data_IF_843428360838
#
_entry.id   IF_843428360838
#
_cell.length_a   1.000
_cell.length_b   1.000
_cell.length_c   1.000
_cell.angle_alpha   90.00
_cell.angle_beta   90.00
_cell.angle_gamma   90.00
#
_symmetry.space_group_name_H-M   'P 1'
#
loop_
_entity.id
_entity.type
_entity.pdbx_description
1 polymer ?
#
# COMPACT_ATOMS: atom_id res chain seq x y z
N UNK A 1 25.38 0.34 4.61
CA UNK A 1 24.34 0.02 3.94
C UNK A 1 23.28 1.25 4.08
N UNK A 2 22.68 1.68 5.45
CA UNK A 2 21.80 2.87 5.25
C UNK A 2 22.58 4.00 4.53
N UNK A 3 23.37 4.42 5.30
CA UNK A 3 24.45 5.76 5.12
C UNK A 3 24.97 5.46 3.77
N UNK A 4 25.39 4.49 3.27
CA UNK A 4 25.74 4.26 2.13
C UNK A 4 24.67 4.55 0.83
N UNK A 5 23.43 4.04 0.88
CA UNK A 5 22.22 4.14 0.18
C UNK A 5 22.12 5.76 0.20
N UNK A 6 22.13 6.21 1.57
CA UNK A 6 21.83 7.95 1.08
C UNK A 6 22.92 9.14 0.70
N UNK A 7 24.27 8.34 0.58
CA UNK A 7 25.14 8.97 -0.25
C UNK A 7 24.95 8.60 -1.48
N UNK A 8 25.08 7.56 -2.12
CA UNK A 8 24.57 7.41 -3.42
C UNK A 8 23.18 8.17 -4.24
N UNK A 9 22.19 7.82 -3.06
CA UNK A 9 20.83 8.89 -3.40
C UNK A 9 21.27 10.21 -3.51
N UNK A 10 21.66 10.57 -2.63
CA UNK A 10 22.35 12.62 -2.68
C UNK A 10 22.85 12.66 -3.93
N UNK A 11 24.28 11.88 -4.10
CA UNK A 11 24.88 12.20 -5.58
C UNK A 11 23.75 11.95 -6.64
N UNK A 12 23.10 10.79 -6.84
CA UNK A 12 21.86 10.86 -7.64
C UNK A 12 21.25 12.24 -8.32
N UNK A 13 20.58 12.83 -6.91
CA UNK A 13 19.75 13.77 -7.13
C UNK A 13 20.56 15.20 -7.83
N UNK A 14 21.50 15.17 -6.45
CA UNK A 14 22.35 16.22 -6.83
C UNK A 14 23.27 16.20 -8.99
N UNK A 15 22.88 15.03 -9.31
CA UNK A 15 23.69 15.22 -10.29
C UNK A 15 22.78 15.49 -11.57
N UNK A 16 21.72 14.67 -11.20
CA UNK A 16 21.00 14.56 -12.29
C UNK A 16 19.09 15.34 -12.46
N UNK A 17 19.27 16.46 -10.62
CA UNK A 17 18.16 16.68 -10.63
C UNK A 17 18.59 18.25 -9.97
N UNK A 18 20.01 18.92 -10.54
CA UNK A 18 20.24 20.58 -10.24
C UNK A 18 19.52 21.52 -9.06
N UNK A 19 18.20 21.35 -9.81
CA UNK A 19 16.74 22.16 -9.55
C UNK A 19 15.94 21.37 -8.66
N UNK A 20 16.63 20.80 -8.09
CA UNK A 20 15.53 19.82 -6.92
C UNK A 20 14.98 20.88 -5.97
N UNK A 21 13.94 20.90 -5.18
CA UNK A 21 13.38 21.96 -4.15
C UNK A 21 13.54 21.34 -2.97
N UNK A 22 13.04 20.01 -3.06
CA UNK A 22 13.45 18.78 -2.42
C UNK A 22 13.88 17.38 -2.87
N UNK A 23 13.85 16.44 -2.16
CA UNK A 23 14.36 15.29 -2.26
C UNK A 23 14.41 14.33 -0.89
N UNK A 24 13.65 13.18 -1.29
CA UNK A 24 13.93 12.00 -0.05
C UNK A 24 14.13 10.54 -0.46
N UNK A 25 14.60 10.24 0.20
CA UNK A 25 14.88 8.65 0.10
C UNK A 25 13.73 7.47 1.14
N UNK A 26 12.69 6.72 0.68
CA UNK A 26 12.34 6.01 1.26
C UNK A 26 12.10 4.77 1.12
N UNK A 27 11.21 3.83 1.20
CA UNK A 27 11.14 2.48 0.90
C UNK A 27 11.74 1.56 1.78
N UNK A 28 12.40 0.32 1.01
CA UNK A 28 12.69 -0.53 2.56
C UNK A 28 14.03 -0.18 2.50
N UNK A 29 14.83 0.12 2.71
CA UNK A 29 16.34 0.85 3.19
C UNK A 29 16.16 1.14 4.02
N UNK A 30 15.20 1.97 4.25
CA UNK A 30 14.71 3.54 5.36
C UNK A 30 14.01 2.73 6.30
N UNK A 31 13.16 1.66 5.78
CA UNK A 31 12.48 0.71 6.82
C UNK A 31 13.40 -0.34 7.44
N UNK A 32 14.86 -0.97 7.00
CA UNK A 32 15.28 -1.74 7.55
C UNK A 32 14.90 -2.60 7.02
N UNK A 33 13.72 -2.99 6.23
CA UNK A 33 13.53 -4.23 5.51
C UNK A 33 13.89 -4.57 4.41
N UNK A 34 14.55 -4.04 3.83
CA UNK A 34 15.38 -4.28 2.82
C UNK A 34 16.25 -5.61 2.18
N UNK A 35 16.16 -6.28 1.11
CA UNK A 35 16.82 -7.47 0.81
C UNK A 35 18.14 -6.89 -0.32
N UNK A 36 18.60 -8.11 -0.74
CA UNK A 36 19.83 -8.02 -1.66
C UNK A 36 19.42 -7.69 -2.87
N UNK A 37 17.77 -7.43 -3.32
CA UNK A 37 17.65 -7.14 -4.50
C UNK A 37 16.78 -5.84 -4.32
N UNK A 38 16.35 -5.38 -3.51
CA UNK A 38 16.05 -3.92 -3.09
C UNK A 38 16.98 -2.89 -3.42
N UNK A 39 15.41 -1.92 -4.56
CA UNK A 39 15.49 -1.02 -5.23
C UNK A 39 15.81 0.27 -4.23
N UNK A 40 16.23 1.48 -4.72
CA UNK A 40 16.32 3.11 -3.57
C UNK A 40 15.20 3.86 -4.10
N UNK A 41 14.00 3.51 -3.40
CA UNK A 41 12.64 4.76 -3.64
C UNK A 41 13.11 6.06 -3.32
N UNK A 42 13.38 6.64 -4.42
CA UNK A 42 13.68 8.60 -4.75
C UNK A 42 12.54 8.68 -5.18
N UNK A 43 11.79 10.05 -4.14
CA UNK A 43 11.66 11.22 -4.67
C UNK A 43 12.05 12.70 -4.63
N UNK A 44 11.65 13.28 -6.08
CA UNK A 44 12.27 14.08 -5.83
C UNK A 44 11.36 15.81 -6.16
N UNK A 45 11.35 16.53 -5.59
CA UNK A 45 10.23 17.75 -5.90
C UNK A 45 10.80 18.66 -6.75
N UNK A 46 10.38 18.84 -7.91
CA UNK A 46 10.60 19.82 -8.85
C UNK A 46 9.46 21.10 -9.26
N UNK A 47 9.71 22.43 -9.41
CA UNK A 47 8.56 23.47 -9.31
C UNK A 47 7.87 22.95 -10.87
N UNK A 48 8.04 22.05 -11.41
CA UNK A 48 7.39 22.08 -12.83
C UNK A 48 7.79 20.71 -13.90
N UNK A 49 7.95 21.07 -15.33
CA UNK A 49 8.46 20.20 -16.07
C UNK A 49 9.97 19.86 -15.84
N UNK A 50 10.25 18.23 -16.00
CA UNK A 50 9.04 17.58 -16.71
C UNK A 50 8.59 16.42 -15.60
N UNK A 51 8.73 16.84 -14.71
CA UNK A 51 7.55 16.42 -13.49
C UNK A 51 5.71 16.45 -13.69
N UNK A 52 4.91 15.36 -14.17
CA UNK A 52 5.06 14.41 -12.96
C UNK A 52 5.88 12.92 -13.59
N UNK A 53 6.63 12.39 -13.05
CA UNK A 53 7.29 10.84 -14.24
C UNK A 53 8.07 10.05 -13.18
N UNK A 54 7.55 8.95 -13.14
CA UNK A 54 8.51 7.56 -12.71
C UNK A 54 9.38 7.44 -13.75
N UNK A 55 10.62 6.54 -13.32
CA UNK A 55 11.66 6.56 -14.20
C UNK A 55 12.70 5.34 -13.15
N UNK A 56 13.07 4.09 -13.99
CA UNK A 56 13.89 3.35 -13.16
C UNK A 56 15.12 3.17 -14.04
N UNK A 57 15.99 3.42 -13.20
CA UNK A 57 17.59 3.39 -13.63
C UNK A 57 18.66 2.39 -12.72
N UNK A 58 19.75 1.88 -13.02
CA UNK A 58 20.57 1.81 -11.99
C UNK A 58 21.96 2.48 -11.62
N UNK A 59 22.30 3.36 -10.54
CA UNK A 59 23.27 4.00 -10.25
C UNK A 59 23.99 3.57 -9.11
N UNK A 60 25.71 3.93 -9.12
CA UNK A 60 26.36 3.28 -7.96
C UNK A 60 26.17 1.80 -7.50
N UNK A 61 25.67 0.69 -8.71
CA UNK A 61 25.55 -0.25 -8.13
C UNK A 61 23.94 -0.87 -7.77
N UNK A 62 23.15 0.16 -7.55
CA UNK A 62 21.71 0.26 -6.76
C UNK A 62 21.09 0.00 -8.38
N UNK A 63 19.86 -0.88 -8.08
CA UNK A 63 18.80 -0.33 -8.53
C UNK A 63 17.80 0.70 -8.12
N UNK A 64 17.66 1.60 -8.57
CA UNK A 64 16.98 2.78 -8.31
C UNK A 64 15.69 2.98 -9.06
N UNK A 65 14.09 3.40 -8.56
CA UNK A 65 13.09 4.13 -8.96
C UNK A 65 12.96 5.38 -7.99
N UNK A 66 12.76 6.52 -9.25
CA UNK A 66 12.47 7.56 -8.99
C UNK A 66 11.15 8.51 -9.01
N UNK A 67 10.62 8.79 -8.47
CA UNK A 67 9.53 9.76 -8.35
C UNK A 67 9.61 10.99 -8.34
N UNK A 68 9.68 11.40 -9.79
CA UNK A 68 9.66 12.85 -9.72
C UNK A 68 8.69 13.43 -10.01
N UNK A 69 7.67 14.78 -9.26
CA UNK A 69 6.53 15.48 -8.69
C UNK A 69 6.94 17.04 -8.52
N UNK A 70 6.23 17.47 -8.92
CA UNK A 70 5.56 18.79 -8.14
C UNK A 70 4.88 18.35 -7.15
N UNK A 71 4.51 19.90 -6.31
CA UNK A 71 3.56 19.60 -5.22
C UNK A 71 2.05 19.21 -5.13
N UNK A 72 1.25 19.86 -6.61
CA UNK A 72 0.57 19.44 -7.42
C UNK A 72 0.14 17.84 -7.54
N UNK A 73 1.08 17.63 -7.81
CA UNK A 73 1.37 16.00 -8.09
C UNK A 73 1.18 15.24 -7.10
N UNK A 74 1.87 15.55 -6.07
CA UNK A 74 1.97 14.59 -4.46
C UNK A 74 0.63 14.90 -4.19
N UNK A 75 0.14 15.89 -3.87
CA UNK A 75 -1.07 16.21 -3.47
C UNK A 75 -2.69 15.63 -4.12
N UNK A 76 -2.29 15.29 -5.65
CA UNK A 76 -2.86 14.40 -6.29
C UNK A 76 -2.99 12.82 -6.05
N UNK A 77 -1.69 12.31 -5.87
CA UNK A 77 -1.09 11.63 -5.81
C UNK A 77 -1.56 10.82 -4.01
N UNK A 78 -1.55 11.56 -3.09
CA UNK A 78 -1.59 11.73 -1.60
C UNK A 78 -3.50 10.87 -1.73
N UNK A 79 -3.90 11.71 -2.65
CA UNK A 79 -5.94 11.91 -3.09
C UNK A 79 -6.39 10.64 -3.52
N UNK A 80 -5.32 9.97 -4.48
CA UNK A 80 -5.73 8.67 -4.76
C UNK A 80 -5.07 7.44 -4.19
N UNK A 81 -4.17 7.81 -2.87
CA UNK A 81 -3.68 6.68 -2.11
C UNK A 81 -4.51 6.86 -0.82
N UNK A 82 -5.24 7.50 -0.11
CA UNK A 82 -6.92 7.73 0.09
C UNK A 82 -7.77 6.94 -0.58
N UNK A 83 -7.56 7.13 -1.94
CA UNK A 83 -9.30 6.73 -2.66
C UNK A 83 -8.55 5.28 -2.65
N UNK A 84 -7.72 4.27 -2.38
CA UNK A 84 -7.61 2.89 -2.34
C UNK A 84 -7.01 2.35 -1.39
N UNK A 85 -7.42 3.50 -0.19
CA UNK A 85 -6.56 3.45 1.07
C UNK A 85 -4.85 2.53 1.51
N UNK A 86 -4.47 2.92 0.56
CA UNK A 86 -2.72 2.73 0.09
C UNK A 86 -1.78 3.58 0.49
N UNK A 87 -1.33 3.74 1.51
CA UNK A 87 -0.41 4.89 1.84
C UNK A 87 0.59 5.08 0.61
N UNK A 88 0.99 4.75 -0.74
CA UNK A 88 1.99 5.21 -1.20
C UNK A 88 2.88 5.95 -1.34
N UNK A 89 2.51 6.77 -1.77
CA UNK A 89 3.35 8.43 -2.29
C UNK A 89 3.17 9.00 -0.56
N UNK A 90 2.10 8.83 0.03
CA UNK A 90 2.37 9.34 1.78
C UNK A 90 3.36 8.82 2.41
N UNK A 91 3.78 7.44 2.39
CA UNK A 91 5.21 7.05 2.98
C UNK A 91 6.08 7.14 2.03
N UNK A 92 6.30 7.38 1.11
CA UNK A 92 7.17 7.49 0.54
C UNK A 92 8.36 8.87 0.48
N UNK A 93 7.42 9.93 1.00
CA UNK A 93 7.39 11.44 1.73
C UNK A 93 7.70 11.22 3.05
N UNK A 94 7.29 10.88 3.95
CA UNK A 94 6.80 11.07 5.45
C UNK A 94 7.49 9.72 5.69
N UNK A 95 7.60 8.98 5.24
CA UNK A 95 8.48 7.66 6.11
C UNK A 95 9.96 7.62 5.35
N UNK A 96 10.65 9.05 5.53
CA UNK A 96 11.57 9.09 4.34
C UNK A 96 13.03 9.53 5.21
N UNK A 97 14.12 9.21 4.52
CA UNK A 97 15.43 10.54 5.20
C UNK A 97 15.49 11.62 3.76
N UNK A 98 15.69 12.68 4.30
CA UNK A 98 15.57 14.02 3.40
C UNK A 98 17.15 13.77 2.68
N UNK A 99 17.01 13.86 1.64
CA UNK A 99 17.95 14.03 0.97
C UNK A 99 18.59 15.57 0.35
N UNK A 100 17.60 16.12 -0.07
CA UNK A 100 17.57 17.83 -0.48
C UNK A 100 16.59 18.50 0.09
N UNK A 101 16.99 20.10 0.56
CA UNK A 101 15.75 20.79 1.09
C UNK A 101 16.56 22.04 0.58
N UNK A 102 16.05 22.50 -0.18
CA UNK A 102 16.58 23.86 -0.25
C UNK A 102 15.79 25.10 0.13
N UNK A 103 14.18 24.77 -0.14
CA UNK A 103 13.32 26.22 0.30
C UNK A 103 12.39 25.84 1.44
N UNK A 104 12.63 24.81 2.30
CA UNK A 104 12.22 24.16 3.32
C UNK A 104 10.74 23.28 3.18
N UNK A 105 10.32 23.17 1.64
CA UNK A 105 9.43 22.21 1.09
C UNK A 105 9.67 21.13 1.48
N UNK A 106 10.80 20.55 1.50
CA UNK A 106 11.44 19.01 1.84
C UNK A 106 11.29 18.12 3.44
N UNK A 107 11.25 19.34 4.53
CA UNK A 107 10.78 18.96 5.73
C UNK A 107 9.23 19.21 6.15
N UNK A 108 8.81 20.32 5.17
CA UNK A 108 7.06 20.84 5.10
C UNK A 108 6.31 19.38 4.82
N UNK A 109 6.43 18.91 3.27
CA UNK A 109 6.01 17.63 2.94
C UNK A 109 5.91 16.79 4.04
N UNK A 110 6.95 16.17 4.10
CA UNK A 110 7.67 15.23 4.68
C UNK A 110 6.38 15.16 6.21
N UNK A 111 6.83 16.20 7.32
CA UNK A 111 5.72 16.23 8.07
C UNK A 111 3.89 16.25 8.09
N UNK A 112 3.74 16.89 6.62
CA UNK A 112 2.04 16.69 6.33
C UNK A 112 1.66 15.08 5.85
N UNK A 113 3.01 14.49 5.36
CA UNK A 113 2.78 13.36 4.51
C UNK A 113 2.56 12.34 5.74
N UNK A 114 3.68 12.36 6.87
CA UNK A 114 3.94 11.75 7.78
C UNK A 114 2.38 11.68 8.89
N UNK A 115 1.81 13.28 9.11
CA UNK A 115 0.81 13.31 9.89
C UNK A 115 -0.42 12.23 9.50
N UNK A 116 -0.68 12.12 8.04
CA UNK A 116 -1.90 12.06 7.51
C UNK A 116 -1.78 10.37 7.63
N UNK A 117 -0.36 9.46 7.13
CA UNK A 117 -0.22 8.52 7.26
C UNK A 117 -0.52 7.86 8.80
N UNK A 118 0.29 8.04 10.09
CA UNK A 118 -0.35 8.19 11.64
C UNK A 118 -1.82 8.62 11.49
N UNK A 119 -2.65 9.30 11.34
CA UNK A 119 -4.26 8.94 10.99
C UNK A 119 -4.96 8.15 10.48
N UNK A 120 -4.29 7.70 9.75
CA UNK A 120 -5.00 6.49 9.43
C UNK A 120 -5.97 6.65 7.83
N UNK A 121 -6.38 6.04 6.74
CA UNK A 121 -7.46 6.15 5.69
C UNK A 121 -8.42 6.43 6.24
N UNK A 122 -9.12 6.91 4.95
CA UNK A 122 -10.39 7.87 5.50
C UNK A 122 -11.66 6.38 5.42
N UNK A 123 -13.15 6.70 6.06
CA UNK A 123 -13.39 5.47 6.34
C UNK A 123 -14.05 5.02 5.25
N UNK A 124 -14.32 3.74 4.89
CA UNK A 124 -15.35 3.07 3.61
C UNK A 124 -16.42 4.06 3.81
N UNK A 125 -17.35 3.89 2.93
CA UNK A 125 -18.37 4.38 2.45
C UNK A 125 -19.30 2.87 2.76
N UNK A 126 -20.50 2.87 2.87
CA UNK A 126 -21.70 1.78 2.73
C UNK A 126 -21.39 1.15 1.37
N UNK A 127 -21.59 1.83 0.32
CA UNK A 127 -21.47 1.24 -0.74
C UNK A 127 -20.26 0.63 -0.64
N UNK A 128 -18.85 0.97 -0.51
CA UNK A 128 -17.39 0.35 -0.44
C UNK A 128 -17.78 -0.64 0.25
N UNK A 129 -17.93 -0.84 1.46
CA UNK A 129 -17.89 -1.83 2.24
C UNK A 129 -18.87 -2.63 1.88
N UNK A 130 -20.08 -2.71 0.89
CA UNK A 130 -20.92 -3.56 0.52
C UNK A 130 -20.06 -4.01 -0.63
N UNK A 131 -19.96 -3.78 -0.95
CA UNK A 131 -18.91 -4.26 -2.14
C UNK A 131 -17.83 -4.99 -1.82
N UNK A 132 -17.15 -4.86 -0.82
CA UNK A 132 -16.34 -5.69 -0.39
C UNK A 132 -16.64 -7.10 -0.01
N UNK A 133 -18.14 -6.93 1.02
CA UNK A 133 -18.64 -8.00 1.46
C UNK A 133 -18.92 -9.51 0.06
N UNK A 134 -19.49 -8.18 -0.78
CA UNK A 134 -20.47 -8.75 -1.85
C UNK A 134 -18.93 -9.52 -1.96
N UNK A 135 -17.68 -9.17 -2.79
CA UNK A 135 -17.10 -9.48 -3.45
C UNK A 135 -16.05 -10.53 -2.96
N UNK A 136 -16.62 -10.98 -1.59
CA UNK A 136 -15.53 -11.79 -0.92
C UNK A 136 -16.66 -13.46 -0.59
N UNK A 137 -17.99 -12.73 -0.68
CA UNK A 137 -18.86 -14.11 -0.19
C UNK A 137 -18.86 -14.50 -1.63
N UNK A 138 -18.85 -14.22 -2.54
CA UNK A 138 -18.36 -15.01 -4.24
C UNK A 138 -17.29 -15.44 -4.42
N UNK A 139 -16.50 -14.82 -3.68
CA UNK A 139 -15.10 -15.74 -3.30
C UNK A 139 -15.43 -16.88 -2.33
N UNK A 140 -16.13 -16.90 -1.80
CA UNK A 140 -16.18 -17.93 -0.56
C UNK A 140 -16.70 -19.07 -1.15
N UNK A 141 -18.35 -18.73 -2.31
CA UNK A 141 -19.11 -19.87 -2.70
C UNK A 141 -18.05 -20.03 -3.99
N UNK A 142 -17.31 -19.55 -4.65
CA UNK A 142 -16.58 -20.17 -6.01
C UNK A 142 -15.30 -20.70 -5.19
N UNK A 143 -14.92 -20.26 -3.85
CA UNK A 143 -14.09 -21.61 -2.87
C UNK A 143 -14.48 -22.80 -3.41
N UNK A 144 -15.92 -23.09 -2.70
CA UNK A 144 -16.40 -24.24 -2.11
C UNK A 144 -17.04 -25.18 -3.58
N UNK A 145 -17.41 -24.50 -4.61
CA UNK A 145 -17.36 -24.95 -6.12
C UNK A 145 -16.51 -25.61 -6.88
N UNK A 146 -14.89 -24.85 -6.65
CA UNK A 146 -14.15 -25.19 -7.05
C UNK A 146 -13.41 -26.87 -7.10
N UNK A 147 -13.92 -26.49 -8.59
CA UNK A 147 -13.14 -28.47 -9.19
C UNK A 147 -11.95 -29.20 -9.36
N UNK A 148 -10.97 -28.35 -8.71
CA UNK A 148 -9.64 -28.37 -8.81
C UNK A 148 -8.69 -27.72 -8.20
N UNK A 149 -7.95 -28.30 -7.63
CA UNK A 149 -6.81 -27.64 -7.03
C UNK A 149 -6.20 -26.23 -7.33
N UNK A 150 -6.17 -26.57 -8.53
CA UNK A 150 -5.47 -25.19 -9.55
C UNK A 150 -6.49 -24.03 -9.11
N UNK A 151 -7.87 -24.11 -9.89
CA UNK A 151 -8.85 -23.29 -9.59
C UNK A 151 -9.12 -22.93 -7.95
N UNK A 152 -8.86 -23.70 -6.93
CA UNK A 152 -9.11 -23.87 -5.66
C UNK A 152 -7.67 -23.01 -4.83
N UNK A 153 -6.40 -22.91 -5.81
CA UNK A 153 -5.47 -22.07 -5.40
C UNK A 153 -5.89 -20.65 -5.64
N UNK A 154 -6.11 -20.49 -6.83
CA UNK A 154 -5.95 -19.41 -7.84
C UNK A 154 -7.70 -18.58 -6.97
N UNK A 155 -8.53 -18.78 -6.58
CA UNK A 155 -9.58 -18.43 -5.72
C UNK A 155 -9.35 -18.10 -4.09
N UNK A 156 -8.59 -18.96 -3.48
CA UNK A 156 -7.49 -18.63 -2.26
C UNK A 156 -6.98 -18.14 -2.47
N UNK A 157 -6.06 -17.36 -3.22
CA UNK A 157 -5.08 -16.62 -3.63
C UNK A 157 -5.55 -14.76 -3.62
N UNK A 158 -7.03 -15.28 -4.22
CA UNK A 158 -7.37 -13.54 -3.97
C UNK A 158 -8.52 -13.45 -2.99
N UNK A 159 -9.40 -14.34 -2.41
CA UNK A 159 -10.32 -14.25 -0.74
C UNK A 159 -9.17 -13.99 0.46
N UNK A 160 -8.04 -14.40 0.31
CA UNK A 160 -7.34 -13.77 1.97
C UNK A 160 -6.57 -12.41 1.80
N UNK A 161 -6.68 -11.61 0.10
CA UNK A 161 -6.19 -10.78 -0.33
C UNK A 161 -7.44 -9.40 0.42
N UNK A 162 -8.56 -10.20 -0.70
CA UNK A 162 -9.90 -9.65 0.15
C UNK A 162 -10.36 -9.29 1.73
N UNK A 163 -10.22 -10.51 1.99
CA UNK A 163 -10.30 -10.48 3.22
C UNK A 163 -9.53 -9.54 4.46
N UNK A 164 -8.42 -9.92 4.14
CA UNK A 164 -7.24 -8.91 4.66
C UNK A 164 -7.54 -7.14 4.18
N UNK A 165 -8.02 -7.00 3.05
CA UNK A 165 -8.30 -5.56 2.71
C UNK A 165 -9.92 -5.05 3.81
N UNK A 166 -10.86 -6.19 3.26
CA UNK A 166 -11.85 -5.49 4.53
C UNK A 166 -11.75 -5.16 6.00
N UNK A 167 -10.61 -6.33 6.14
CA UNK A 167 -10.27 -6.11 8.17
C UNK A 167 -9.68 -4.62 8.65
N UNK A 168 -8.43 -5.11 7.29
CA UNK A 168 -7.76 -3.03 7.41
C UNK A 168 -8.67 -1.99 7.17
N UNK A 169 -9.25 -2.23 6.16
CA UNK A 169 -9.90 -1.09 5.72
C UNK A 169 -11.32 -0.68 5.86
N UNK A 170 -12.05 -1.80 6.67
CA UNK A 170 -13.17 -1.56 7.79
C UNK A 170 -12.24 -0.84 8.85
N UNK A 171 -11.48 -1.31 10.06
CA UNK A 171 -11.20 -0.75 11.11
C UNK A 171 -10.17 0.21 10.94
N UNK A 172 -9.93 1.35 9.82
CA UNK A 172 -9.20 2.45 9.13
C UNK A 172 -7.86 2.44 8.85
N UNK A 173 -6.98 0.73 9.11
CA UNK A 173 -6.27 0.68 8.63
C UNK A 173 -5.76 0.54 7.42
N UNK A 174 -4.34 1.33 6.86
CA UNK A 174 -3.90 1.16 6.14
C UNK A 174 -3.81 0.39 5.26
N UNK A 175 -4.05 -0.27 4.14
CA UNK A 175 -4.07 -1.30 3.08
C UNK A 175 -2.70 -1.29 2.40
N UNK A 176 -2.49 -2.48 1.75
CA UNK A 176 -1.00 -2.55 0.66
C UNK A 176 -1.50 -3.97 0.05
N UNK A 177 -0.30 -3.92 -1.11
CA UNK A 177 -0.83 -5.15 -1.92
C UNK A 177 0.78 -5.94 -2.06
N UNK A 178 0.76 -7.35 -2.52
CA UNK A 178 1.41 -8.53 -2.38
C UNK A 178 2.15 -8.31 -0.39
N UNK A 179 3.64 -8.14 -1.00
CA UNK A 179 4.70 -8.07 0.53
C UNK A 179 3.86 -7.08 1.11
N UNK A 180 3.07 -5.83 0.41
CA UNK A 180 2.61 -4.78 1.65
C UNK A 180 1.91 -4.89 1.93
N UNK A 181 0.45 -5.84 1.50
CA UNK A 181 -0.71 -6.14 2.38
C UNK A 181 -0.66 -7.13 3.70
N UNK A 182 0.27 -8.19 3.72
CA UNK A 182 0.74 -8.69 4.77
C UNK A 182 1.76 -7.93 5.86
N UNK A 183 2.73 -6.67 5.42
CA UNK A 183 3.39 -6.57 6.02
C UNK A 183 1.72 -5.03 6.93
N UNK A 184 1.57 -4.49 6.50
CA UNK A 184 -0.07 -3.87 7.47
C UNK A 184 -0.37 -5.16 8.10
N UNK A 185 -0.96 -6.09 8.00
CA UNK A 185 -2.04 -7.15 8.58
C UNK A 185 -1.39 -7.76 9.68
N UNK A 186 0.19 -7.90 9.67
CA UNK A 186 1.11 -8.30 10.93
C UNK A 186 0.91 -6.92 11.60
N UNK A 187 1.43 -5.69 11.28
CA UNK A 187 1.40 -4.29 11.79
C UNK A 187 0.09 -4.62 12.80
N UNK A 188 -0.91 -4.53 12.12
CA UNK A 188 -2.77 -4.63 12.39
C UNK A 188 -2.53 -5.81 13.97
N UNK A 189 -1.79 -6.82 13.38
CA UNK A 189 -2.01 -7.71 14.31
C UNK A 189 -1.79 -7.49 15.86
N UNK A 190 -0.25 -7.10 15.63
CA UNK A 190 0.64 -6.21 16.43
C UNK A 190 -0.08 -5.39 17.36
N UNK A 191 -0.66 -4.55 17.13
CA UNK A 191 -1.15 -3.28 17.77
C UNK A 191 -2.84 -3.89 18.36
N UNK A 192 -3.16 -4.73 17.97
CA UNK A 192 -4.63 -4.92 18.29
C UNK A 192 -4.63 -6.45 19.01
N UNK A 193 -3.44 -7.08 18.94
CA UNK A 193 -3.25 -8.73 19.79
C UNK A 193 -3.96 -9.82 19.08
N UNK A 194 -4.10 -9.92 17.61
CA UNK A 194 -4.52 -10.74 16.75
C UNK A 194 -3.54 -11.83 16.18
N UNK A 195 -3.87 -12.36 15.23
CA UNK A 195 -2.75 -13.34 14.83
C UNK A 195 -3.35 -13.76 12.90
N UNK A 196 -4.53 -12.66 12.65
CA UNK A 196 -4.87 -12.20 11.29
C UNK A 196 -4.10 -13.17 10.24
N UNK A 197 -3.22 -12.37 10.36
CA UNK A 197 -1.66 -12.38 9.40
C UNK A 197 -1.42 -14.09 9.13
N UNK A 198 -1.27 -14.79 10.04
CA UNK A 198 -1.15 -16.06 10.37
C UNK A 198 -1.82 -17.00 10.41
N UNK A 199 -3.14 -17.22 10.04
CA UNK A 199 -4.62 -17.67 10.04
C UNK A 199 -4.70 -17.95 8.42
N UNK A 200 -4.95 -16.17 8.17
CA UNK A 200 -5.02 -16.47 6.50
C UNK A 200 -3.88 -17.02 5.88
N UNK A 201 -3.02 -16.69 6.02
CA UNK A 201 -1.27 -17.66 5.27
C UNK A 201 -1.64 -18.67 5.26
N UNK A 202 -1.70 -19.68 6.46
CA UNK A 202 -1.83 -20.56 6.42
C UNK A 202 -3.22 -21.08 6.24
N UNK A 203 -4.50 -20.53 6.27
CA UNK A 203 -5.36 -21.03 4.91
C UNK A 203 -5.12 -20.86 3.76
N UNK A 204 -4.02 -20.59 3.20
CA UNK A 204 -3.72 -20.62 1.30
C UNK A 204 -3.82 -22.02 1.39
N UNK A 205 -3.29 -22.85 2.23
CA UNK A 205 -2.85 -24.57 1.97
C UNK A 205 -3.79 -25.04 2.82
N UNK A 206 -4.70 -24.59 3.54
CA UNK A 206 -6.12 -25.15 3.98
C UNK A 206 -7.03 -24.09 4.26
N UNK A 207 -7.94 -24.74 2.82
CA UNK A 207 -8.87 -23.82 2.60
C UNK A 207 -10.01 -23.85 3.40
N UNK A 208 -10.26 -24.61 4.47
CA UNK A 208 -11.38 -24.60 6.05
C UNK A 208 -10.92 -23.80 7.14
N UNK A 209 -9.53 -23.61 7.11
CA UNK A 209 -9.17 -22.50 7.94
C UNK A 209 -9.44 -21.31 7.09
N UNK A 210 -9.20 -21.06 5.66
CA UNK A 210 -9.51 -20.09 5.49
C UNK A 210 -10.80 -19.68 5.17
N UNK A 211 -11.63 -20.47 5.26
CA UNK A 211 -12.95 -20.45 5.04
C UNK A 211 -13.89 -19.90 6.61
N UNK A 212 -13.22 -20.62 7.47
CA UNK A 212 -13.49 -19.81 9.08
C UNK A 212 -12.87 -18.80 9.42
N UNK A 213 -11.93 -17.88 9.22
CA UNK A 213 -11.19 -16.85 9.14
C UNK A 213 -11.63 -16.02 8.23
N UNK A 214 -12.23 -16.09 7.17
CA UNK A 214 -13.10 -15.13 6.36
C UNK A 214 -14.05 -14.74 6.58
N UNK A 215 -14.99 -15.88 7.23
CA UNK A 215 -16.24 -15.57 7.89
C UNK A 215 -16.11 -14.70 8.96
N UNK A 216 -15.39 -15.17 9.91
CA UNK A 216 -15.08 -14.38 11.09
C UNK A 216 -14.80 -13.07 10.97
N UNK A 217 -14.19 -12.86 10.17
CA UNK A 217 -13.88 -11.34 9.89
C UNK A 217 -15.47 -10.79 9.10
N UNK A 218 -15.64 -11.18 7.99
CA UNK A 218 -16.96 -10.85 7.39
C UNK A 218 -17.80 -10.59 8.28
N UNK A 219 -18.11 -11.44 9.77
CA UNK A 219 -19.18 -11.20 10.67
C UNK A 219 -18.97 -9.55 11.13
N UNK A 220 -17.49 -9.62 11.64
CA UNK A 220 -17.61 -8.51 11.88
C UNK A 220 -18.11 -7.17 11.42
N UNK A 221 -18.39 -6.97 10.42
CA UNK A 221 -18.85 -6.24 9.01
C UNK A 221 -20.34 -6.41 8.50
N UNK A 222 -21.12 -7.47 9.39
CA UNK A 222 -22.54 -7.46 8.79
C UNK A 222 -22.33 -8.80 8.02
N UNK A 223 -21.39 -9.52 8.23
CA UNK A 223 -21.20 -10.84 7.60
C UNK A 223 -21.54 -11.03 5.96
N UNK A 224 -21.65 -11.64 5.47
CA UNK A 224 -22.11 -12.23 4.10
C UNK A 224 -23.39 -11.52 3.23
N UNK A 225 -22.57 -10.88 2.31
CA UNK A 225 -23.77 -9.93 1.43
C UNK A 225 -23.95 -10.86 -0.46
N UNK A 226 -25.00 -10.96 -0.14
CA UNK A 226 -25.48 -11.53 -1.83
C UNK A 226 -26.76 -10.88 -2.22
N UNK A 227 -27.77 -11.09 -1.70
CA UNK A 227 -29.25 -11.12 -1.35
C UNK A 227 -29.28 -9.36 -1.43
N UNK A 228 -30.14 -8.69 -2.40
CA UNK A 228 -30.55 -7.10 -2.16
C UNK A 228 -29.02 -6.17 -2.64
N UNK A 229 -27.85 -7.13 -2.98
CA UNK A 229 -26.78 -6.01 -3.30
C UNK A 229 -26.87 -5.38 -5.04
N UNK A 230 -26.72 -4.37 -5.15
CA UNK A 230 -26.87 -3.85 -6.18
C UNK A 230 -25.80 -2.45 -6.36
N UNK A 231 -24.96 -2.53 -7.55
CA UNK A 231 -24.18 -1.70 -7.94
C UNK A 231 -24.51 -0.88 -9.35
N UNK A 232 -24.93 0.26 -9.36
CA UNK A 232 -25.42 1.28 -10.32
C UNK A 232 -24.07 1.19 -11.24
N UNK A 233 -24.25 0.98 -12.61
CA UNK A 233 -23.44 1.46 -13.46
C UNK A 233 -23.89 3.29 -13.70
N UNK A 234 -22.13 3.82 -13.88
CA UNK A 234 -22.80 4.86 -14.82
C UNK A 234 -23.21 5.12 -16.35
N UNK A 235 -24.49 5.80 -16.04
CA UNK A 235 -24.82 6.45 -18.05
C UNK A 235 -23.40 6.67 -18.75
N UNK A 236 -23.43 6.39 -19.86
CA UNK A 236 -22.73 6.30 -21.04
C UNK A 236 -22.56 7.91 -21.42
#
# INVERSE_FOLDING_TARGET
MVNDAVEVARQLVTEQYPDARAAWLGGSVVRGDASATSDLDITVLLSGPPAPMRRSLEYGGWPVELFVHTEDSVAHFCAKDQQRWQPTMMRLVGESIVLVDTDGSGARLQQECLAVVAAGPRALTTAELDLLRYMITNLLDDLADASTDDVRTAVASVLWQDAARLLLTGSRHWSGTGKGLLRELNAYDEQHGTDHARVLIAGLRDTDVLVEEVQSILDQYGGRLFAGFELAAQPV
#
